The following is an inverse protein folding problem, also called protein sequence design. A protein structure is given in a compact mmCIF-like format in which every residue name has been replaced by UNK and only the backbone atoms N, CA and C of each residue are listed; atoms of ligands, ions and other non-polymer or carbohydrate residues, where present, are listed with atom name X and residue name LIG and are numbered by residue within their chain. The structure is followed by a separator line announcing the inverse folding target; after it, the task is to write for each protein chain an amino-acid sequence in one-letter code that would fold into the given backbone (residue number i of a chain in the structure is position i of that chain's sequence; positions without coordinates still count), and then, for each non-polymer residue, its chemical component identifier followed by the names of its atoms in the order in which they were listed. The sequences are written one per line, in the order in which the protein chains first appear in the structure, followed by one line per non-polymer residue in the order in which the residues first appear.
data_IF_413037853976
#
_entry.id   IF_413037853976
#
_cell.length_a   1.000
_cell.length_b   1.000
_cell.length_c   1.000
_cell.angle_alpha   90.00
_cell.angle_beta   90.00
_cell.angle_gamma   90.00
#
_symmetry.space_group_name_H-M   'P 1'
#
loop_
_entity.id
_entity.type
_entity.pdbx_description
1 polymer ?
#
# COMPACT_ATOMS: atom_id res chain seq x y z
N UNK A 1 -24.36 7.95 -72.47
CA UNK A 1 -24.26 7.56 -71.98
C UNK A 1 -24.10 7.65 -71.22
N UNK A 2 -24.22 7.87 -70.11
CA UNK A 2 -24.71 7.82 -68.98
C UNK A 2 -24.47 7.57 -68.07
N UNK A 3 -23.95 7.24 -67.22
CA UNK A 3 -23.98 7.52 -66.99
C UNK A 3 -23.60 7.16 -65.68
N UNK A 4 -24.20 7.31 -64.61
CA UNK A 4 -23.79 7.21 -63.95
C UNK A 4 -24.04 7.16 -63.00
N UNK A 5 -23.87 6.97 -62.37
CA UNK A 5 -23.63 6.84 -61.08
C UNK A 5 -23.23 6.74 -60.12
N UNK A 6 -23.29 6.32 -59.69
CA UNK A 6 -22.91 6.73 -58.91
C UNK A 6 -23.19 6.51 -57.69
N UNK A 7 -23.26 6.19 -56.61
CA UNK A 7 -23.25 6.50 -55.76
C UNK A 7 -23.09 6.04 -55.15
N UNK A 8 -23.05 6.39 -54.26
CA UNK A 8 -22.84 6.62 -53.04
C UNK A 8 -22.63 5.94 -52.03
N UNK A 9 -22.86 5.73 -51.45
CA UNK A 9 -22.78 6.03 -50.01
C UNK A 9 -22.57 5.69 -49.70
N UNK A 10 -22.29 5.67 -49.09
CA UNK A 10 -22.41 5.93 -47.79
C UNK A 10 -22.25 5.54 -47.23
N UNK A 11 -22.19 5.79 -46.36
CA UNK A 11 -22.09 5.03 -45.53
C UNK A 11 -21.62 4.71 -44.26
N UNK A 12 -21.51 5.20 -43.76
CA UNK A 12 -21.14 4.83 -42.70
C UNK A 12 -21.09 4.80 -41.81
N UNK A 13 -21.02 4.81 -41.31
CA UNK A 13 -21.04 4.88 -40.03
C UNK A 13 -20.68 4.58 -39.30
N UNK A 14 -20.26 4.55 -38.89
CA UNK A 14 -20.16 4.18 -37.52
C UNK A 14 -19.78 4.38 -36.40
N UNK A 15 -19.88 4.07 -36.07
CA UNK A 15 -19.84 4.32 -34.71
C UNK A 15 -19.05 3.86 -33.86
N UNK A 16 -18.72 3.90 -33.17
CA UNK A 16 -18.03 4.14 -32.28
C UNK A 16 -18.30 4.03 -31.09
N UNK A 17 -18.72 3.65 -30.84
CA UNK A 17 -18.86 3.70 -29.48
C UNK A 17 -18.00 3.18 -28.61
N UNK A 18 -17.10 3.40 -28.55
CA UNK A 18 -16.50 2.96 -27.18
C UNK A 18 -16.59 4.03 -25.88
N UNK A 19 -16.92 3.08 -25.19
CA UNK A 19 -17.23 2.80 -24.08
C UNK A 19 -16.20 2.38 -23.51
N UNK A 20 -15.97 3.69 -22.56
CA UNK A 20 -15.12 3.69 -21.98
C UNK A 20 -15.01 3.19 -20.86
N UNK A 21 -15.22 2.42 -20.07
CA UNK A 21 -16.24 2.44 -18.49
C UNK A 21 -14.89 2.15 -17.49
N UNK A 22 -13.90 1.34 -18.26
CA UNK A 22 -12.89 0.17 -17.27
C UNK A 22 -12.26 1.49 -16.61
N UNK A 23 -11.87 2.62 -16.44
CA UNK A 23 -11.04 3.52 -16.10
C UNK A 23 -11.92 3.50 -14.79
N UNK A 24 -13.41 4.08 -14.85
CA UNK A 24 -14.00 4.36 -13.35
C UNK A 24 -13.78 3.05 -12.32
N UNK A 25 -13.88 1.77 -12.91
CA UNK A 25 -13.74 0.93 -11.80
C UNK A 25 -11.99 0.51 -10.99
N UNK A 26 -11.49 0.99 -11.59
CA UNK A 26 -9.89 1.15 -11.36
C UNK A 26 -9.55 2.04 -9.93
N UNK A 27 -10.31 3.46 -10.72
CA UNK A 27 -10.72 4.76 -9.97
C UNK A 27 -10.83 4.48 -8.45
N UNK A 28 -12.08 3.96 -8.67
CA UNK A 28 -13.24 3.21 -7.27
C UNK A 28 -11.94 2.54 -6.37
N UNK A 29 -11.35 1.13 -7.08
CA UNK A 29 -10.78 0.53 -6.41
C UNK A 29 -9.56 1.45 -5.61
N UNK A 30 -8.95 1.89 -6.51
CA UNK A 30 -7.84 3.05 -5.47
C UNK A 30 -7.88 3.95 -4.56
N UNK A 31 -9.51 4.17 -4.90
CA UNK A 31 -9.98 5.29 -3.77
C UNK A 31 -10.41 4.92 -2.18
N UNK A 32 -10.87 3.85 -2.62
CA UNK A 32 -11.25 3.01 -1.49
C UNK A 32 -10.02 1.85 -0.95
N UNK A 33 -8.73 1.68 -1.57
CA UNK A 33 -7.54 1.51 -0.84
C UNK A 33 -6.72 3.11 -0.06
N UNK A 34 -7.52 4.19 -0.24
CA UNK A 34 -6.79 5.58 -0.29
C UNK A 34 -7.11 5.85 1.41
N UNK A 35 -8.74 5.72 1.62
CA UNK A 35 -9.50 5.86 2.47
C UNK A 35 -9.58 5.22 3.89
N UNK A 36 -8.56 4.38 3.86
CA UNK A 36 -8.19 3.41 4.83
C UNK A 36 -6.52 4.52 6.06
N UNK A 37 -7.19 5.20 7.42
CA UNK A 37 -6.28 5.81 7.94
C UNK A 37 -5.26 4.51 8.44
N UNK A 38 -3.92 5.11 8.58
CA UNK A 38 -2.98 4.87 9.58
C UNK A 38 -2.56 5.55 10.58
N UNK A 39 -2.08 4.84 11.45
CA UNK A 39 -1.62 5.55 12.81
C UNK A 39 -0.44 5.89 12.49
N UNK A 40 0.13 5.69 11.56
CA UNK A 40 2.08 6.09 11.03
C UNK A 40 2.62 5.04 12.02
N UNK A 41 2.49 3.93 12.43
CA UNK A 41 3.21 3.11 13.37
C UNK A 41 3.33 1.80 12.40
N UNK A 42 4.37 0.84 12.89
CA UNK A 42 4.59 -0.27 12.50
C UNK A 42 4.31 -0.93 13.35
N UNK A 43 3.89 -2.34 13.20
CA UNK A 43 3.88 -3.48 13.88
C UNK A 43 5.02 -4.40 13.58
N UNK A 44 5.91 -4.69 14.34
CA UNK A 44 6.83 -5.82 14.32
C UNK A 44 7.18 -6.76 14.71
N UNK A 45 6.79 -7.84 14.57
CA UNK A 45 7.02 -9.33 14.42
C UNK A 45 8.59 -9.97 14.10
N UNK A 46 9.30 -10.44 15.13
CA UNK A 46 10.62 -10.96 15.43
C UNK A 46 10.03 -12.56 15.96
N UNK A 47 11.27 -13.06 15.57
CA UNK A 47 11.66 -14.43 15.91
C UNK A 47 11.79 -14.51 17.55
N UNK A 48 11.05 -15.86 18.27
CA UNK A 48 11.85 -15.55 19.47
C UNK A 48 12.67 -16.29 20.31
N UNK A 49 13.34 -17.14 19.30
CA UNK A 49 14.49 -17.80 19.39
C UNK A 49 15.97 -16.72 19.23
N UNK A 50 15.32 -15.74 18.28
CA UNK A 50 16.59 -14.61 18.00
C UNK A 50 16.71 -13.52 19.42
N UNK A 51 14.81 -13.34 19.72
CA UNK A 51 14.85 -12.45 20.45
C UNK A 51 14.66 -11.17 19.81
N UNK A 52 14.48 -9.76 20.63
CA UNK A 52 14.05 -8.63 20.54
C UNK A 52 15.54 -7.65 20.33
N UNK A 53 16.73 -8.19 20.61
CA UNK A 53 17.73 -7.16 21.09
C UNK A 53 18.54 -6.70 19.78
N UNK A 54 18.18 -6.95 18.60
CA UNK A 54 18.97 -6.67 17.25
C UNK A 54 17.50 -5.78 16.94
N UNK A 55 16.61 -5.75 16.93
CA UNK A 55 15.37 -4.88 16.82
C UNK A 55 15.31 -3.98 17.82
N UNK A 56 15.62 -3.94 19.05
CA UNK A 56 15.36 -2.97 20.22
C UNK A 56 16.47 -2.12 19.75
N UNK A 57 17.87 -2.68 18.92
CA UNK A 57 18.90 -1.53 19.02
C UNK A 57 18.40 -0.89 17.45
N UNK A 58 17.79 -1.35 16.49
CA UNK A 58 17.64 -0.86 15.52
C UNK A 58 16.51 0.26 15.64
N UNK A 59 15.73 0.08 16.75
CA UNK A 59 14.79 1.15 17.08
C UNK A 59 15.32 2.51 17.07
N UNK A 60 16.52 1.91 18.59
CA UNK A 60 17.02 3.36 18.50
C UNK A 60 18.04 4.20 17.66
N UNK A 61 18.64 3.25 17.02
CA UNK A 61 19.53 3.86 15.89
C UNK A 61 18.79 4.14 15.20
N UNK A 62 17.77 4.06 14.41
CA UNK A 62 16.82 5.14 13.73
C UNK A 62 16.01 5.79 14.22
N UNK A 63 16.03 6.41 15.40
CA UNK A 63 15.10 7.79 16.46
C UNK A 63 13.97 7.09 15.83
N UNK A 64 13.60 5.75 16.12
CA UNK A 64 12.15 5.67 16.13
C UNK A 64 11.54 5.24 17.44
N UNK A 65 10.45 5.31 18.06
CA UNK A 65 10.13 5.27 19.88
C UNK A 65 9.18 3.78 19.85
N UNK A 66 9.44 3.38 20.75
CA UNK A 66 8.70 2.40 21.34
C UNK A 66 7.17 2.71 21.63
N UNK A 67 6.24 2.27 21.08
CA UNK A 67 4.96 2.05 21.32
C UNK A 67 3.79 1.43 21.85
N UNK A 68 4.49 0.44 21.90
CA UNK A 68 3.96 -1.18 22.91
C UNK A 68 5.08 -2.24 22.22
N UNK A 69 5.44 -3.56 23.13
CA UNK A 69 5.59 -4.51 23.39
C UNK A 69 3.91 -5.73 23.55
N UNK A 70 4.43 -6.50 22.37
CA UNK A 70 3.79 -7.65 22.93
C UNK A 70 4.12 -8.82 23.09
N UNK A 71 4.51 -9.16 24.55
CA UNK A 71 5.28 -10.19 24.80
C UNK A 71 4.52 -11.48 24.20
N UNK A 72 3.34 -11.86 24.47
CA UNK A 72 3.24 -13.68 23.73
C UNK A 72 3.11 -13.27 22.67
N UNK A 73 3.39 -12.06 21.90
CA UNK A 73 2.96 -12.72 20.05
C UNK A 73 4.45 -12.40 19.64
N UNK A 74 5.32 -11.96 20.60
CA UNK A 74 7.21 -11.57 20.11
C UNK A 74 7.03 -10.66 18.87
N UNK A 75 6.04 -9.48 19.51
CA UNK A 75 5.92 -8.40 18.14
C UNK A 75 6.35 -6.90 19.24
N UNK A 76 6.35 -5.63 18.98
CA UNK A 76 6.93 -4.13 18.94
C UNK A 76 5.72 -3.74 17.73
N UNK A 77 5.07 -2.48 18.50
CA UNK A 77 4.54 -1.36 17.72
C UNK A 77 5.68 -0.45 18.09
N UNK A 78 5.74 1.08 16.78
CA UNK A 78 7.34 1.20 17.14
C UNK A 78 6.42 2.59 16.30
N UNK A 79 6.95 4.13 16.43
CA UNK A 79 6.22 5.03 15.65
C UNK A 79 7.64 5.84 14.92
N UNK A 80 8.21 5.46 13.71
CA UNK A 80 8.83 5.87 13.03
C UNK A 80 9.39 7.39 13.73
N UNK A 81 10.83 7.81 13.32
CA UNK A 81 10.87 9.34 12.88
C UNK A 81 10.09 9.80 12.15
N UNK A 82 9.38 11.16 12.80
CA UNK A 82 9.24 12.16 11.95
C UNK A 82 9.83 12.30 10.62
N UNK A 83 11.29 12.25 10.63
CA UNK A 83 11.75 12.38 9.14
C UNK A 83 12.19 11.22 8.70
N UNK A 84 11.61 9.99 8.26
CA UNK A 84 11.56 8.93 7.72
C UNK A 84 10.61 8.96 6.97
N UNK A 85 10.45 8.41 6.11
CA UNK A 85 9.12 8.36 5.12
C UNK A 85 9.05 6.52 5.22
N UNK A 86 7.77 6.55 5.64
CA UNK A 86 7.00 4.94 6.38
C UNK A 86 7.41 4.21 5.09
N UNK A 87 7.86 4.00 4.11
CA UNK A 87 7.96 2.87 3.25
C UNK A 87 9.65 2.55 3.55
N UNK A 88 10.36 3.40 3.38
CA UNK A 88 12.22 3.41 4.20
C UNK A 88 12.46 3.11 5.37
N UNK A 89 11.44 3.22 6.12
CA UNK A 89 11.19 2.36 7.64
C UNK A 89 10.90 0.72 7.82
N UNK A 90 10.34 0.76 6.83
CA UNK A 90 9.50 -0.43 6.66
C UNK A 90 11.03 -1.80 6.03
N UNK A 91 11.71 -0.80 4.56
CA UNK A 91 12.21 -1.99 4.34
C UNK A 91 13.91 -1.72 5.32
N UNK A 92 14.30 -0.81 6.13
CA UNK A 92 15.02 -0.78 6.96
C UNK A 92 14.83 -1.75 7.99
N UNK A 93 13.88 -2.13 8.67
CA UNK A 93 13.43 -2.72 9.66
C UNK A 93 13.12 -4.10 8.85
N UNK A 94 13.29 -4.68 8.01
CA UNK A 94 13.07 -6.13 7.29
C UNK A 94 14.11 -6.96 7.21
N UNK A 95 15.40 -5.30 7.68
CA UNK A 95 16.41 -6.09 7.61
C UNK A 95 17.39 -6.36 8.57
N UNK A 96 16.46 -6.05 9.91
CA UNK A 96 17.33 -6.24 11.00
C UNK A 96 16.98 -8.03 11.00
N UNK A 97 18.49 -8.42 11.92
CA UNK A 97 18.60 -9.72 12.27
C UNK A 97 17.04 -10.29 13.26
N UNK A 98 16.08 -11.44 12.95
CA UNK A 98 15.38 -11.85 13.55
C UNK A 98 14.21 -11.60 13.34
N UNK A 99 13.58 -10.30 12.36
CA UNK A 99 12.50 -9.58 11.88
C UNK A 99 12.13 -10.54 10.96
N UNK A 100 10.46 -11.03 11.57
CA UNK A 100 10.12 -11.71 10.44
C UNK A 100 8.90 -11.02 9.32
N UNK A 101 8.32 -9.95 10.04
CA UNK A 101 7.74 -8.97 9.56
C UNK A 101 7.36 -7.85 9.73
N UNK A 102 7.34 -6.15 8.87
CA UNK A 102 6.98 -5.23 9.49
C UNK A 102 5.51 -4.71 8.88
N UNK A 103 4.89 -4.41 9.09
CA UNK A 103 3.47 -4.00 8.63
C UNK A 103 2.68 -2.60 9.31
N UNK A 104 2.49 -2.03 8.61
CA UNK A 104 1.58 -0.89 9.37
C UNK A 104 0.09 -0.84 9.71
N UNK A 105 0.44 0.15 10.65
CA UNK A 105 -0.61 -0.04 11.84
C UNK A 105 -2.12 0.71 10.75
N UNK A 106 -3.01 0.01 10.61
CA UNK A 106 -4.31 0.64 10.20
C UNK A 106 -5.44 0.29 11.55
N UNK A 107 -5.75 1.68 11.18
CA UNK A 107 -7.33 1.57 11.66
C UNK A 107 -8.12 1.41 10.85
N UNK A 108 -8.93 0.05 11.92
CA UNK A 108 -9.85 -0.42 11.44
C UNK A 108 -11.60 0.10 11.88
N UNK A 109 -11.73 0.68 10.51
CA UNK A 109 -13.06 1.48 11.02
C UNK A 109 -14.24 0.64 11.64
N UNK A 110 -14.71 0.01 12.60
CA UNK A 110 -15.66 -0.54 12.71
C UNK A 110 -17.15 0.49 12.31
N UNK A 111 -17.85 -0.47 11.56
CA UNK A 111 -18.63 0.20 10.60
C UNK A 111 -20.15 -0.46 11.38
#
# INVERSE_FOLDING_TARGET
MNKTFAFILLSALLCACQSPSKPTQATEAVLTRQAQATTGNLIIFYDKDIGSGSLMKAVKDSGASLVYEYKNLHGIAIRPSAKTNIQDAIAYFQKVNGVLSVEQDRLMKLQ
#
